data_IF_093521333673
#
_entry.id   IF_093521333673
#
_cell.length_a   1.000
_cell.length_b   1.000
_cell.length_c   1.000
_cell.angle_alpha   90.00
_cell.angle_beta   90.00
_cell.angle_gamma   90.00
#
_symmetry.space_group_name_H-M   'P 1'
#
loop_
_entity.id
_entity.type
_entity.pdbx_description
1 polymer ?
#
# COMPACT_ATOMS: atom_id res chain seq x y z
N UNK A 1 47.45 -11.38 -17.55
CA UNK A 1 45.87 -12.44 -18.15
C UNK A 1 45.09 -12.78 -16.98
N UNK A 2 44.23 -12.22 -16.75
CA UNK A 2 43.71 -12.53 -15.34
C UNK A 2 41.72 -12.88 -16.74
N UNK A 3 41.63 -14.30 -16.20
CA UNK A 3 40.03 -14.73 -16.48
C UNK A 3 38.98 -14.44 -14.98
N UNK A 4 38.31 -13.87 -15.91
CA UNK A 4 36.76 -13.65 -14.73
C UNK A 4 35.98 -15.11 -15.55
N UNK A 5 35.34 -15.62 -14.41
CA UNK A 5 34.68 -16.96 -14.62
C UNK A 5 32.79 -16.47 -13.91
N UNK A 6 32.27 -15.96 -14.34
CA UNK A 6 30.71 -15.92 -14.02
C UNK A 6 29.88 -17.21 -14.80
N UNK A 7 29.73 -17.99 -13.34
CA UNK A 7 28.59 -18.53 -13.79
C UNK A 7 27.38 -18.47 -13.02
N UNK A 8 25.99 -18.20 -14.02
CA UNK A 8 24.65 -17.56 -13.38
C UNK A 8 23.82 -19.39 -13.20
N UNK A 9 22.85 -18.69 -12.13
CA UNK A 9 22.51 -20.14 -11.32
C UNK A 9 21.21 -20.95 -12.21
N UNK A 10 21.06 -22.08 -12.17
CA UNK A 10 19.93 -22.93 -13.23
C UNK A 10 18.75 -22.69 -12.91
N UNK A 11 17.90 -22.10 -13.94
CA UNK A 11 16.58 -22.76 -14.12
C UNK A 11 15.93 -23.88 -13.56
N UNK A 12 14.57 -23.29 -13.10
CA UNK A 12 13.78 -25.08 -12.40
C UNK A 12 12.46 -25.02 -14.15
N UNK A 13 12.43 -26.18 -14.72
CA UNK A 13 11.92 -26.83 -15.22
C UNK A 13 10.70 -27.35 -14.73
N UNK A 14 9.23 -26.97 -14.55
CA UNK A 14 7.95 -28.30 -14.25
C UNK A 14 7.31 -28.51 -15.40
N UNK A 15 6.84 -29.73 -15.49
CA UNK A 15 6.37 -29.97 -17.23
C UNK A 15 4.49 -29.99 -16.93
N UNK A 16 4.24 -30.04 -17.76
CA UNK A 16 3.07 -29.89 -19.11
C UNK A 16 2.19 -31.66 -18.65
N UNK A 17 1.39 -31.43 -18.30
CA UNK A 17 0.21 -32.61 -18.67
C UNK A 17 -1.18 -32.15 -19.36
N UNK A 18 -0.84 -32.60 -20.04
CA UNK A 18 -2.74 -32.18 -20.94
C UNK A 18 -3.25 -33.76 -20.92
N UNK A 19 -4.50 -34.11 -20.79
CA UNK A 19 -5.48 -35.09 -21.41
C UNK A 19 -6.52 -34.70 -21.75
N UNK A 20 -6.83 -34.69 -22.69
CA UNK A 20 -8.19 -34.02 -23.58
C UNK A 20 -9.11 -35.58 -22.90
N UNK A 21 -10.52 -35.27 -22.91
CA UNK A 21 -11.60 -36.09 -23.75
C UNK A 21 -12.75 -35.54 -23.63
N UNK A 22 -13.71 -35.24 -24.84
CA UNK A 22 -14.77 -35.13 -25.29
C UNK A 22 -15.96 -35.97 -24.82
N UNK A 23 -17.22 -35.14 -25.02
CA UNK A 23 -18.83 -35.94 -25.75
C UNK A 23 -19.46 -34.82 -24.85
N UNK A 24 -20.33 -34.08 -26.01
CA UNK A 24 -22.12 -34.27 -26.23
C UNK A 24 -22.78 -33.76 -25.74
N UNK A 25 -23.95 -32.72 -26.03
CA UNK A 25 -25.63 -32.51 -26.40
C UNK A 25 -26.41 -32.22 -24.77
N UNK A 26 -26.99 -30.99 -24.89
CA UNK A 26 -28.43 -30.39 -24.70
C UNK A 26 -28.84 -30.96 -23.97
N UNK A 27 -29.80 -29.71 -22.75
CA UNK A 27 -30.63 -29.48 -23.33
C UNK A 27 -31.16 -27.79 -22.03
N UNK A 28 -32.19 -27.09 -22.43
CA UNK A 28 -32.65 -25.81 -22.20
C UNK A 28 -33.36 -25.74 -20.64
N UNK A 29 -33.00 -24.83 -19.45
CA UNK A 29 -33.50 -24.21 -18.77
C UNK A 29 -34.74 -24.01 -18.64
N UNK A 30 -34.93 -23.89 -16.84
CA UNK A 30 -34.89 -22.80 -16.49
C UNK A 30 -34.28 -23.07 -14.93
N UNK A 31 -32.93 -22.32 -14.72
CA UNK A 31 -32.43 -22.42 -13.26
C UNK A 31 -32.74 -20.58 -12.39
N UNK A 32 -33.54 -21.25 -11.43
CA UNK A 32 -33.68 -20.42 -10.54
C UNK A 32 -32.28 -20.16 -9.85
N UNK A 33 -32.10 -19.11 -10.36
CA UNK A 33 -30.71 -18.09 -9.96
C UNK A 33 -30.71 -17.92 -8.20
N UNK A 34 -30.34 -18.99 -7.57
CA UNK A 34 -29.75 -18.34 -6.54
C UNK A 34 -28.79 -17.93 -6.40
N UNK A 35 -28.10 -16.39 -5.68
CA UNK A 35 -26.71 -15.68 -5.72
C UNK A 35 -26.05 -16.95 -4.93
N UNK A 36 -24.95 -16.50 -5.79
CA UNK A 36 -23.69 -17.49 -5.31
C UNK A 36 -23.68 -17.64 -3.28
N UNK A 37 -23.78 -18.54 -2.38
CA UNK A 37 -23.30 -18.40 -0.94
C UNK A 37 -21.84 -18.16 -1.24
N UNK A 38 -21.27 -17.23 -0.81
CA UNK A 38 -19.33 -17.19 -0.58
C UNK A 38 -19.50 -18.06 0.62
N UNK A 39 -18.55 -19.30 0.11
CA UNK A 39 -17.88 -19.80 1.90
C UNK A 39 -17.52 -19.32 2.20
N UNK A 40 -18.15 -19.74 3.46
CA UNK A 40 -17.91 -19.14 4.78
C UNK A 40 -16.84 -19.10 5.58
N UNK A 41 -16.11 -18.45 6.00
CA UNK A 41 -14.90 -18.51 6.79
C UNK A 41 -15.37 -19.09 8.16
N UNK A 42 -14.82 -20.30 8.48
CA UNK A 42 -15.75 -20.46 9.94
C UNK A 42 -15.20 -19.39 11.11
N UNK A 43 -16.05 -18.80 11.24
CA UNK A 43 -16.46 -17.84 12.61
C UNK A 43 -16.90 -16.54 12.36
N UNK A 44 -16.28 -16.16 11.25
CA UNK A 44 -16.75 -14.59 11.33
C UNK A 44 -17.89 -14.33 10.68
N UNK A 45 -19.27 -13.54 11.30
CA UNK A 45 -20.05 -13.28 10.36
C UNK A 45 -20.14 -12.07 9.82
N UNK A 46 -20.29 -11.61 8.36
CA UNK A 46 -19.87 -10.57 7.86
C UNK A 46 -20.67 -9.39 8.57
N UNK A 47 -19.64 -8.35 7.98
CA UNK A 47 -20.61 -6.71 8.93
C UNK A 47 -21.64 -5.91 8.42
N UNK A 48 -22.97 -6.04 8.77
CA UNK A 48 -23.89 -5.69 8.79
C UNK A 48 -24.21 -4.07 8.71
N UNK A 49 -24.17 -3.42 7.90
CA UNK A 49 -24.59 -2.00 7.39
C UNK A 49 -25.43 -1.01 7.72
N UNK A 50 -25.41 -0.59 8.82
CA UNK A 50 -26.79 -0.06 9.30
C UNK A 50 -26.94 1.65 8.87
N UNK A 51 -28.27 1.90 8.46
CA UNK A 51 -28.09 3.18 8.09
C UNK A 51 -27.94 4.21 9.08
N UNK A 52 -27.57 5.29 8.59
CA UNK A 52 -26.74 6.75 9.09
C UNK A 52 -28.11 7.28 10.41
N UNK A 53 -27.87 7.17 11.69
CA UNK A 53 -29.36 8.13 12.75
C UNK A 53 -29.75 8.96 12.19
N UNK A 54 -29.26 10.04 11.11
CA UNK A 54 -30.15 10.86 10.77
C UNK A 54 -30.61 10.67 9.59
N UNK A 55 -30.93 9.53 8.98
CA UNK A 55 -31.39 9.36 7.83
C UNK A 55 -33.39 8.61 7.63
N UNK A 56 -34.23 9.38 8.03
CA UNK A 56 -35.67 8.87 8.46
C UNK A 56 -35.89 8.03 7.57
N UNK A 57 -36.17 8.38 6.37
CA UNK A 57 -36.47 7.50 5.24
C UNK A 57 -36.10 6.55 5.03
N UNK A 58 -34.45 5.68 5.45
CA UNK A 58 -33.83 4.81 4.99
C UNK A 58 -34.21 4.02 6.13
N UNK A 59 -34.57 4.14 7.51
CA UNK A 59 -35.17 3.81 8.36
C UNK A 59 -36.43 3.27 8.52
N UNK A 60 -37.06 3.97 7.70
CA UNK A 60 -38.75 3.65 7.29
C UNK A 60 -38.64 2.71 6.52
N UNK A 61 -37.67 2.69 5.35
CA UNK A 61 -37.95 1.56 4.53
C UNK A 61 -37.33 0.43 4.72
N UNK A 62 -36.15 0.47 5.75
CA UNK A 62 -35.71 -0.69 6.95
C UNK A 62 -36.86 -1.40 7.63
N UNK A 63 -37.82 -0.81 8.55
CA UNK A 63 -38.69 -1.21 8.72
C UNK A 63 -39.83 -1.53 8.24
N UNK A 64 -40.26 -1.23 6.91
CA UNK A 64 -41.35 -1.43 6.21
C UNK A 64 -40.78 -3.32 5.53
N UNK A 65 -39.30 -2.90 4.69
CA UNK A 65 -38.67 -4.56 4.55
C UNK A 65 -38.96 -5.19 5.30
N UNK A 66 -38.98 -5.23 7.29
CA UNK A 66 -38.79 -6.31 8.24
C UNK A 66 -40.16 -6.48 8.66
N UNK A 67 -41.19 -5.81 8.62
CA UNK A 67 -42.67 -6.19 8.86
C UNK A 67 -42.99 -6.91 8.07
N UNK A 68 -42.67 -6.76 6.53
CA UNK A 68 -43.10 -8.18 5.65
C UNK A 68 -42.57 -9.25 5.60
N UNK A 69 -41.22 -9.19 5.97
CA UNK A 69 -40.57 -10.46 5.77
C UNK A 69 -40.88 -11.25 7.19
N UNK A 70 -41.49 -10.26 8.54
CA UNK A 70 -42.03 -10.87 9.55
C UNK A 70 -43.54 -11.41 9.34
N UNK A 71 -44.10 -10.41 8.24
CA UNK A 71 -45.46 -11.32 8.05
C UNK A 71 -45.14 -12.39 7.22
N UNK A 72 -44.24 -12.65 6.80
CA UNK A 72 -43.93 -14.09 6.03
C UNK A 72 -43.48 -15.22 6.92
N UNK A 73 -43.23 -14.72 7.74
CA UNK A 73 -43.00 -16.24 8.75
C UNK A 73 -43.85 -16.63 9.92
N UNK A 74 -44.43 -17.74 9.63
CA UNK A 74 -45.57 -18.50 9.69
C UNK A 74 -45.23 -19.26 11.75
N UNK A 75 -45.84 -18.60 12.86
CA UNK A 75 -45.68 -19.37 14.06
C UNK A 75 -45.96 -18.57 15.13
N UNK A 76 -46.24 -18.86 16.54
CA UNK A 76 -45.93 -17.95 17.73
C UNK A 76 -45.50 -17.24 17.82
N UNK A 77 -45.58 -15.72 18.45
CA UNK A 77 -44.94 -14.61 18.34
C UNK A 77 -43.34 -15.23 19.16
N UNK A 78 -43.24 -15.87 19.89
CA UNK A 78 -42.50 -16.10 20.17
C UNK A 78 -40.84 -17.05 19.53
N UNK A 79 -41.61 -18.01 18.81
CA UNK A 79 -40.50 -18.10 17.72
C UNK A 79 -40.28 -17.48 16.10
N UNK A 80 -40.85 -16.23 16.33
CA UNK A 80 -41.05 -15.07 15.50
C UNK A 80 -39.92 -13.86 16.26
N UNK A 81 -39.80 -13.82 17.56
CA UNK A 81 -38.85 -13.48 18.12
C UNK A 81 -37.66 -13.79 18.36
N UNK A 82 -37.42 -15.23 18.31
CA UNK A 82 -35.95 -16.16 17.98
C UNK A 82 -35.53 -15.80 17.25
N UNK A 83 -36.11 -15.92 15.93
CA UNK A 83 -35.84 -15.47 14.21
C UNK A 83 -35.78 -14.20 13.30
N UNK A 84 -36.01 -13.32 14.63
CA UNK A 84 -36.02 -11.88 14.18
C UNK A 84 -34.44 -11.21 13.80
N UNK A 85 -33.55 -11.97 14.98
CA UNK A 85 -32.22 -11.11 14.83
C UNK A 85 -31.54 -12.61 13.36
N UNK A 86 -31.77 -13.17 12.82
CA UNK A 86 -31.18 -14.10 12.04
C UNK A 86 -32.24 -13.37 10.60
N UNK A 87 -33.25 -12.77 10.66
CA UNK A 87 -33.88 -12.41 9.68
C UNK A 87 -33.43 -10.88 9.28
N UNK A 88 -33.38 -10.43 10.28
CA UNK A 88 -32.88 -8.83 9.84
C UNK A 88 -31.13 -9.05 9.37
N UNK A 89 -30.47 -10.10 10.27
CA UNK A 89 -28.95 -10.42 9.64
C UNK A 89 -29.10 -11.14 7.87
N UNK A 90 -29.68 -11.65 7.60
CA UNK A 90 -29.41 -12.41 6.56
C UNK A 90 -30.64 -11.08 5.28
N UNK A 91 -31.44 -10.09 5.87
CA UNK A 91 -31.79 -9.65 4.67
C UNK A 91 -30.93 -8.10 4.36
N UNK A 92 -30.28 -7.61 5.45
CA UNK A 92 -29.15 -6.78 5.51
C UNK A 92 -27.81 -6.93 5.51
N UNK A 93 -27.45 -8.00 5.53
CA UNK A 93 -25.71 -8.90 4.62
C UNK A 93 -25.81 -8.70 3.26
N UNK A 94 -26.79 -9.41 2.76
CA UNK A 94 -27.27 -9.38 1.02
C UNK A 94 -27.00 -7.75 0.50
N UNK A 95 -27.76 -6.94 1.28
CA UNK A 95 -27.95 -5.35 0.48
C UNK A 95 -26.54 -4.61 0.64
N UNK A 96 -25.34 -5.19 0.38
CA UNK A 96 -24.36 -4.25 0.34
C UNK A 96 -25.20 -2.82 -0.45
N UNK A 97 -24.92 -1.52 0.56
CA UNK A 97 -25.47 -0.38 0.29
C UNK A 97 -24.98 0.13 -1.01
N UNK A 98 -24.53 0.41 -2.04
CA UNK A 98 -24.45 0.94 -3.47
C UNK A 98 -24.33 2.43 -2.95
N UNK A 99 -23.77 2.40 -1.89
CA UNK A 99 -23.34 4.20 -1.47
C UNK A 99 -22.31 4.93 -2.97
N UNK A 100 -23.45 5.01 -3.96
CA UNK A 100 -22.71 6.57 -4.74
C UNK A 100 -22.56 7.46 -3.89
N UNK A 101 -22.04 7.55 -2.42
CA UNK A 101 -21.52 8.56 -1.53
C UNK A 101 -19.94 8.49 -1.05
N UNK A 102 -19.24 9.08 -2.34
CA UNK A 102 -17.88 10.05 -2.11
C UNK A 102 -17.18 9.15 -0.58
N UNK A 103 -17.12 8.23 -1.07
CA UNK A 103 -15.81 7.45 -0.52
C UNK A 103 -15.36 6.48 -1.57
N UNK A 104 -13.91 7.23 -1.80
CA UNK A 104 -13.53 6.74 -3.38
C UNK A 104 -13.01 5.08 -2.59
N UNK A 105 -13.85 4.16 -3.30
CA UNK A 105 -13.02 2.56 -3.57
C UNK A 105 -11.50 3.27 -3.38
N UNK A 106 -10.63 2.83 -2.46
CA UNK A 106 -9.10 2.80 -2.24
C UNK A 106 -8.26 1.46 -3.54
N UNK A 107 -9.12 1.17 -4.75
CA UNK A 107 -9.10 0.90 -5.53
C UNK A 107 -7.92 1.94 -5.91
N UNK A 108 -6.62 1.19 -5.96
CA UNK A 108 -5.35 2.19 -6.83
C UNK A 108 -6.24 2.59 -7.97
N UNK A 109 -6.44 3.77 -8.03
CA UNK A 109 -6.52 3.98 -9.40
C UNK A 109 -5.20 4.61 -9.74
N UNK A 110 -4.97 3.78 -10.82
CA UNK A 110 -3.63 3.57 -11.71
C UNK A 110 -3.81 5.08 -12.40
N UNK A 111 -2.91 6.30 -11.89
CA UNK A 111 -3.24 7.35 -12.50
C UNK A 111 -3.22 7.11 -14.36
N UNK A 112 -4.43 7.64 -14.96
CA UNK A 112 -4.00 7.60 -16.35
C UNK A 112 -2.51 7.61 -16.75
N UNK A 113 -2.20 6.50 -17.86
CA UNK A 113 -0.88 6.38 -18.46
C UNK A 113 -0.72 7.90 -19.24
N UNK A 114 0.15 8.98 -18.87
CA UNK A 114 0.63 9.77 -19.86
C UNK A 114 0.40 9.18 -21.79
N UNK A 115 0.06 10.24 -22.67
CA UNK A 115 0.24 10.07 -23.72
C UNK A 115 1.37 9.48 -24.17
N UNK A 116 2.61 9.70 -23.60
CA UNK A 116 3.93 9.72 -24.25
C UNK A 116 3.93 7.59 -23.48
N UNK A 117 3.68 7.37 -22.48
CA UNK A 117 3.58 6.60 -21.83
C UNK A 117 2.62 5.09 -22.08
N UNK A 118 1.80 5.80 -22.91
CA UNK A 118 0.76 4.71 -24.03
C UNK A 118 1.60 4.49 -25.17
N UNK A 119 2.26 5.34 -25.90
CA UNK A 119 2.80 5.84 -27.20
C UNK A 119 4.25 4.69 -27.13
N UNK A 120 4.59 4.14 -25.75
CA UNK A 120 5.79 3.57 -25.93
C UNK A 120 5.49 2.34 -25.57
N UNK A 121 4.37 2.33 -25.14
CA UNK A 121 3.61 0.45 -24.89
C UNK A 121 3.14 0.17 -25.87
N UNK A 122 2.32 0.87 -26.35
CA UNK A 122 2.05 -0.04 -28.35
C UNK A 122 3.03 0.24 -29.03
N UNK A 123 4.30 1.06 -29.02
CA UNK A 123 5.75 0.72 -29.95
C UNK A 123 6.51 -0.43 -29.32
N UNK A 124 5.83 -1.26 -28.27
CA UNK A 124 6.76 -2.11 -27.04
C UNK A 124 5.54 -3.12 -28.22
N UNK A 125 4.30 -2.97 -28.13
CA UNK A 125 3.76 -3.87 -28.95
C UNK A 125 4.06 -3.97 -30.21
N UNK A 126 3.86 -3.55 -30.82
CA UNK A 126 4.62 -3.25 -32.25
C UNK A 126 5.96 -4.15 -32.61
N UNK A 127 7.09 -3.65 -32.00
CA UNK A 127 7.91 -4.34 -31.69
C UNK A 127 8.13 -6.10 -31.06
N UNK A 128 7.08 -6.24 -30.52
CA UNK A 128 7.22 -7.76 -30.17
C UNK A 128 6.48 -8.27 -31.22
N UNK A 129 5.15 -7.89 -31.64
CA UNK A 129 4.58 -8.68 -32.95
C UNK A 129 5.58 -8.26 -34.15
N UNK A 130 6.49 -7.75 -34.65
CA UNK A 130 7.28 -7.40 -35.64
C UNK A 130 8.04 -8.79 -35.26
N UNK A 131 8.71 -9.03 -34.22
CA UNK A 131 9.34 -9.72 -33.43
C UNK A 131 9.05 -11.39 -34.18
N UNK A 132 8.19 -11.37 -33.98
CA UNK A 132 6.95 -12.76 -34.25
C UNK A 132 6.75 -12.46 -35.88
N UNK A 133 6.68 -11.51 -36.45
CA UNK A 133 6.41 -12.30 -38.29
C UNK A 133 7.71 -12.41 -38.49
N UNK A 134 9.57 -11.69 -37.85
CA UNK A 134 10.39 -11.98 -38.55
C UNK A 134 10.64 -13.60 -38.54
N UNK A 135 10.40 -13.93 -37.53
CA UNK A 135 10.49 -15.61 -37.10
C UNK A 135 9.69 -16.29 -37.90
N UNK A 136 8.57 -15.90 -38.46
CA UNK A 136 7.82 -16.44 -40.06
C UNK A 136 7.84 -15.85 -41.07
N UNK A 137 8.70 -15.12 -41.54
CA UNK A 137 9.23 -14.53 -42.74
C UNK A 137 10.06 -14.69 -43.46
N UNK A 138 9.93 -14.88 -44.95
CA UNK A 138 11.13 -15.15 -45.82
C UNK A 138 12.45 -14.15 -45.29
N UNK A 139 13.55 -14.86 -46.34
CA UNK A 139 14.40 -14.30 -46.43
C UNK A 139 14.31 -12.99 -46.58
N UNK A 140 13.64 -12.62 -48.10
CA UNK A 140 13.33 -11.39 -48.32
C UNK A 140 12.78 -10.71 -47.81
N UNK A 141 11.93 -10.93 -46.71
CA UNK A 141 10.60 -9.88 -45.97
C UNK A 141 11.68 -9.72 -44.67
N UNK A 142 12.59 -10.26 -44.67
CA UNK A 142 13.14 -10.45 -43.29
C UNK A 142 13.93 -8.80 -43.13
N UNK A 143 14.47 -8.64 -44.48
CA UNK A 143 14.94 -7.32 -44.52
C UNK A 143 13.83 -5.66 -44.52
N UNK A 144 12.93 -6.28 -45.14
CA UNK A 144 12.00 -5.02 -44.88
C UNK A 144 11.55 -5.51 -43.04
N UNK A 145 11.26 -6.25 -42.19
CA UNK A 145 10.94 -6.10 -41.26
C UNK A 145 11.98 -5.60 -40.08
N UNK A 146 13.42 -5.83 -40.08
CA UNK A 146 14.17 -5.63 -40.12
C UNK A 146 14.49 -3.76 -39.93
N UNK A 147 13.99 -3.17 -41.18
CA UNK A 147 14.20 -1.85 -41.26
C UNK A 147 12.82 -1.46 -40.53
N UNK A 148 11.72 -1.65 -40.32
CA UNK A 148 10.40 -0.92 -39.35
C UNK A 148 11.29 -1.50 -37.95
N UNK A 149 11.89 -2.73 -37.50
CA UNK A 149 12.44 -2.50 -36.36
C UNK A 149 13.38 -1.56 -36.02
N UNK A 150 14.41 -0.87 -36.82
CA UNK A 150 15.53 -0.48 -36.79
C UNK A 150 14.65 1.24 -36.50
N UNK A 151 13.82 1.57 -37.01
CA UNK A 151 13.00 2.90 -36.87
C UNK A 151 12.37 3.02 -35.45
N UNK A 152 11.53 1.60 -35.19
CA UNK A 152 10.84 1.45 -33.93
C UNK A 152 11.36 1.74 -32.44
N UNK A 153 12.69 1.29 -32.72
CA UNK A 153 14.04 1.21 -31.71
C UNK A 153 14.51 2.50 -31.93
N UNK A 154 14.28 3.36 -33.21
CA UNK A 154 14.84 4.96 -32.87
C UNK A 154 13.72 5.74 -32.20
N UNK A 155 12.67 5.47 -32.64
CA UNK A 155 11.16 6.08 -32.05
C UNK A 155 11.32 5.93 -30.69
N UNK A 156 11.47 4.47 -30.24
CA UNK A 156 11.33 4.49 -28.63
C UNK A 156 12.48 4.83 -28.11
N UNK A 157 13.92 4.52 -28.33
CA UNK A 157 14.88 5.60 -27.69
C UNK A 157 14.33 7.31 -27.87
N UNK A 158 14.25 7.80 -28.55
CA UNK A 158 13.53 9.37 -28.37
C UNK A 158 12.24 9.29 -27.47
N UNK A 159 11.08 8.45 -27.21
CA UNK A 159 10.47 8.66 -26.24
C UNK A 159 11.53 8.26 -24.74
N UNK A 160 11.48 7.40 -24.48
CA UNK A 160 11.77 6.63 -23.42
C UNK A 160 13.04 7.83 -22.72
N UNK A 161 13.52 8.29 -23.73
CA UNK A 161 15.02 9.84 -23.17
C UNK A 161 14.34 10.77 -22.96
N UNK A 162 13.09 11.42 -23.35
CA UNK A 162 11.93 12.38 -23.04
C UNK A 162 11.34 12.22 -21.86
N UNK A 163 10.91 10.96 -21.59
CA UNK A 163 10.28 10.51 -20.15
C UNK A 163 11.06 10.54 -19.40
N UNK A 164 12.29 9.75 -19.19
CA UNK A 164 13.17 9.63 -17.89
C UNK A 164 13.82 11.17 -17.69
N UNK A 165 13.76 11.60 -18.43
CA UNK A 165 14.25 13.47 -18.53
C UNK A 165 12.96 14.35 -17.55
N UNK A 166 12.14 14.09 -18.12
CA UNK A 166 10.27 14.67 -17.34
C UNK A 166 10.56 13.77 -16.00
N UNK A 167 10.85 12.39 -15.53
CA UNK A 167 11.39 12.19 -14.67
C UNK A 167 12.06 12.72 -13.69
N UNK A 168 13.28 12.47 -14.52
CA UNK A 168 14.24 13.20 -13.48
C UNK A 168 14.76 14.38 -13.20
N UNK A 169 13.82 15.44 -14.01
CA UNK A 169 13.10 17.03 -13.71
C UNK A 169 12.27 17.04 -12.11
N UNK A 170 11.34 16.16 -12.47
CA UNK A 170 10.15 15.95 -11.36
C UNK A 170 10.99 15.81 -10.16
N UNK A 171 12.06 14.43 -10.23
CA UNK A 171 12.69 14.01 -9.14
C UNK A 171 13.38 14.93 -8.37
N UNK A 172 14.49 15.94 -9.44
CA UNK A 172 14.90 17.09 -9.06
C UNK A 172 14.20 18.17 -8.07
N UNK A 173 13.24 18.37 -8.78
CA UNK A 173 12.13 19.62 -8.26
C UNK A 173 11.87 19.37 -7.33
N UNK A 174 11.12 17.50 -6.83
CA UNK A 174 10.80 17.04 -5.59
C UNK A 174 11.92 17.10 -4.47
N UNK A 175 12.82 16.76 -4.73
CA UNK A 175 14.28 17.13 -3.35
C UNK A 175 14.29 18.50 -3.56
N UNK A 176 14.14 19.31 -4.63
CA UNK A 176 14.22 20.79 -4.18
C UNK A 176 13.42 20.97 -2.86
N UNK A 177 12.13 21.29 -3.49
CA UNK A 177 10.82 21.46 -2.74
C UNK A 177 10.79 20.73 -1.18
N UNK A 178 10.95 19.74 -1.02
CA UNK A 178 11.46 18.68 0.16
C UNK A 178 12.80 19.46 1.06
N UNK A 179 13.38 19.65 0.50
CA UNK A 179 14.86 20.17 1.31
C UNK A 179 14.41 21.52 1.71
N UNK A 180 14.08 22.52 0.93
CA UNK A 180 13.54 24.17 1.42
C UNK A 180 12.35 24.11 1.71
N UNK A 181 11.52 22.83 1.88
CA UNK A 181 10.47 22.84 3.20
C UNK A 181 10.95 22.64 4.33
N UNK A 182 11.98 21.54 4.67
CA UNK A 182 12.55 21.30 5.52
C UNK A 182 13.85 20.96 5.69
N UNK A 183 14.98 21.26 5.81
CA UNK A 183 16.10 21.42 5.39
C UNK A 183 16.98 20.00 6.15
N UNK A 184 16.79 20.39 7.68
CA UNK A 184 16.96 19.06 8.96
C UNK A 184 16.66 17.85 8.68
N UNK A 185 14.93 18.14 8.16
CA UNK A 185 14.16 16.49 7.93
C UNK A 185 14.62 15.97 6.59
N UNK A 186 15.26 16.39 5.23
CA UNK A 186 15.52 15.92 4.23
C UNK A 186 16.58 15.21 4.80
N UNK A 187 17.95 16.34 5.22
CA UNK A 187 18.86 15.47 5.55
C UNK A 187 19.11 14.36 6.20
N UNK A 188 18.20 14.41 7.39
CA UNK A 188 17.79 13.00 8.53
C UNK A 188 17.65 12.38 7.74
N UNK A 189 16.64 12.20 6.47
CA UNK A 189 16.26 11.24 5.80
C UNK A 189 17.46 10.78 5.01
N UNK A 190 18.66 11.89 4.48
CA UNK A 190 19.50 11.16 3.62
C UNK A 190 20.51 10.28 4.47
N UNK A 191 20.77 10.82 5.53
CA UNK A 191 21.53 9.98 6.54
C UNK A 191 21.05 8.74 7.45
N UNK A 192 20.27 8.97 7.30
CA UNK A 192 19.12 7.81 8.72
C UNK A 192 18.98 6.98 7.33
N UNK A 193 19.32 5.37 7.45
CA UNK A 193 18.46 4.54 6.64
C UNK A 193 17.26 4.19 7.83
N UNK A 194 15.97 4.58 7.12
CA UNK A 194 15.06 4.00 8.27
C UNK A 194 15.17 2.87 9.03
N UNK A 195 14.80 2.89 10.21
CA UNK A 195 14.67 1.80 10.70
C UNK A 195 13.69 0.95 10.76
N UNK A 196 13.11 0.25 9.03
CA UNK A 196 11.84 0.14 9.52
C UNK A 196 11.88 -1.53 9.88
N UNK A 197 10.95 -1.86 10.90
CA UNK A 197 10.56 -2.95 11.00
C UNK A 197 9.53 -3.44 12.19
N UNK A 198 9.33 -4.27 12.20
CA UNK A 198 8.52 -4.85 13.63
C UNK A 198 9.57 -5.44 14.35
N UNK A 199 9.19 -5.10 15.53
CA UNK A 199 9.93 -5.69 16.69
C UNK A 199 9.47 -6.35 17.12
N UNK A 200 9.88 -7.95 17.25
CA UNK A 200 9.31 -9.24 18.06
C UNK A 200 9.05 -9.34 19.56
N UNK A 201 10.26 -8.70 20.26
CA UNK A 201 10.11 -8.50 21.34
C UNK A 201 9.12 -7.13 21.96
N UNK A 202 8.53 -7.77 23.19
CA UNK A 202 7.58 -6.42 24.07
C UNK A 202 8.23 -5.83 24.40
N UNK A 203 7.32 -4.71 24.96
CA UNK A 203 8.06 -3.10 25.12
C UNK A 203 9.25 -3.38 26.13
N UNK A 204 8.48 -4.31 27.22
CA UNK A 204 9.01 -4.12 28.98
C UNK A 204 10.64 -4.54 28.08
N UNK A 205 10.84 -5.90 27.77
CA UNK A 205 12.29 -5.75 28.02
C UNK A 205 13.42 -5.30 27.25
N UNK A 206 12.15 -4.33 26.43
CA UNK A 206 13.34 -2.90 25.51
C UNK A 206 13.85 -2.41 26.54
N UNK A 207 12.57 -1.40 27.18
CA UNK A 207 12.66 -0.79 28.25
C UNK A 207 13.71 -1.38 29.54
N UNK A 208 13.85 -1.98 29.46
CA UNK A 208 14.39 -2.68 30.38
C UNK A 208 15.98 -3.17 30.00
N UNK A 209 16.33 -3.45 28.64
CA UNK A 209 17.84 -3.29 28.25
C UNK A 209 18.62 -2.13 27.99
N UNK A 210 17.19 -0.97 27.34
CA UNK A 210 17.71 0.15 27.15
C UNK A 210 18.15 0.77 28.73
N UNK A 211 17.51 0.67 29.68
CA UNK A 211 17.97 1.05 31.08
C UNK A 211 19.57 0.30 31.73
N UNK A 212 19.36 -0.60 31.11
CA UNK A 212 20.62 -1.54 31.61
C UNK A 212 21.68 -1.01 30.52
N UNK A 213 21.39 -0.61 29.37
CA UNK A 213 22.66 -0.07 28.49
C UNK A 213 23.11 1.01 28.52
N UNK A 214 22.36 1.70 28.86
CA UNK A 214 22.19 3.21 29.20
C UNK A 214 22.63 4.20 30.32
N UNK A 215 21.93 3.05 31.65
CA UNK A 215 22.38 3.98 32.51
C UNK A 215 24.19 3.65 33.29
N UNK A 216 24.29 4.74 33.40
CA UNK A 216 25.72 4.61 34.17
C UNK A 216 25.39 4.02 35.22
N UNK A 217 26.34 2.82 36.14
CA UNK A 217 25.85 2.25 37.46
C UNK A 217 26.86 3.08 38.19
N UNK A 218 28.09 3.72 37.89
CA UNK A 218 28.23 4.89 38.44
C UNK A 218 28.01 6.25 38.68
N UNK A 219 26.67 6.60 38.08
CA UNK A 219 26.58 7.67 37.81
C UNK A 219 26.39 8.86 38.94
N UNK A 220 25.98 8.11 40.34
CA UNK A 220 25.77 8.91 41.64
C UNK A 220 27.40 8.19 42.76
N UNK A 221 28.14 7.56 41.95
CA UNK A 221 29.65 7.88 42.69
C UNK A 221 30.34 8.81 42.47
N UNK A 222 31.02 9.38 44.06
CA UNK A 222 31.58 10.57 44.05
C UNK A 222 32.86 10.52 42.94
N UNK A 223 33.47 10.56 41.45
CA UNK A 223 34.30 10.80 41.68
C UNK A 223 35.43 11.46 41.96
N UNK A 224 36.48 11.10 42.60
CA UNK A 224 37.88 12.30 42.67
C UNK A 224 38.84 12.32 41.62
N UNK A 225 38.77 13.41 42.28
CA UNK A 225 39.91 14.36 41.38
C UNK A 225 41.49 13.32 41.51
N UNK A 226 41.85 12.81 40.56
CA UNK A 226 43.33 11.96 40.47
C UNK A 226 44.58 12.84 40.90
N UNK A 227 45.09 12.84 41.68
CA UNK A 227 46.18 12.97 42.65
C UNK A 227 46.99 13.92 41.83
N UNK A 228 47.62 13.40 40.69
CA UNK A 228 48.60 13.93 39.39
C UNK A 228 47.97 15.40 38.29
N UNK A 229 46.44 15.57 38.21
CA UNK A 229 45.99 16.94 38.37
C UNK A 229 46.17 17.97 39.33
N UNK A 230 46.77 19.20 38.47
CA UNK A 230 46.83 20.36 39.17
C UNK A 230 45.79 21.17 39.47
N UNK A 231 46.18 21.77 40.54
CA UNK A 231 44.75 22.56 40.75
C UNK A 231 43.92 23.39 40.63
N UNK A 232 42.54 23.16 40.30
CA UNK A 232 41.34 23.76 39.90
C UNK A 232 41.21 24.78 40.56
N UNK A 233 41.92 26.34 39.93
CA UNK A 233 41.66 27.96 40.04
C UNK A 233 40.15 27.68 40.66
N UNK A 234 39.96 28.45 41.63
CA UNK A 234 38.30 28.82 42.33
C UNK A 234 38.25 30.01 41.02
N UNK A 235 36.39 29.48 40.68
CA UNK A 235 36.59 30.96 39.60
C UNK A 235 36.62 31.82 40.27
N UNK A 236 36.68 33.02 39.97
CA UNK A 236 36.84 34.33 40.04
C UNK A 236 35.65 35.26 40.10
N UNK A 237 34.72 34.68 39.46
CA UNK A 237 33.32 35.03 39.60
C UNK A 237 32.39 34.70 39.23
N UNK A 238 31.33 34.77 40.22
CA UNK A 238 29.63 34.38 40.36
C UNK A 238 29.26 34.41 38.92
N UNK A 239 28.53 32.97 39.07
CA UNK A 239 27.73 33.02 37.58
C UNK A 239 26.47 33.73 38.19
N UNK A 240 25.46 34.50 37.21
CA UNK A 240 24.43 35.20 37.88
C UNK A 240 23.56 33.61 37.24
N UNK A 241 23.30 33.24 38.71
CA UNK A 241 21.95 32.15 38.30
C UNK A 241 20.78 32.77 38.43
N UNK A 242 20.20 34.01 38.54
CA UNK A 242 18.99 34.83 38.50
C UNK A 242 17.97 34.27 37.07
N UNK A 243 17.19 33.52 37.73
CA UNK A 243 16.16 33.33 36.55
C UNK A 243 15.97 34.91 35.49
N UNK A 244 16.52 34.84 34.54
CA UNK A 244 16.44 35.72 33.60
C UNK A 244 14.45 36.43 33.38
N UNK A 245 14.77 37.06 34.29
CA UNK A 245 13.12 37.93 34.61
C UNK A 245 12.72 38.42 33.29
N UNK A 246 11.57 38.02 32.76
CA UNK A 246 11.03 38.02 31.71
C UNK A 246 10.36 39.69 31.80
N UNK A 247 10.41 40.33 30.85
CA UNK A 247 10.04 41.35 30.35
C UNK A 247 9.13 41.41 30.59
N UNK A 248 8.38 42.05 32.21
CA UNK A 248 6.68 42.57 31.74
C UNK A 248 6.62 43.98 30.70
N UNK A 249 5.83 43.61 29.80
CA UNK A 249 5.45 44.84 28.93
C UNK A 249 4.31 45.57 30.14
N UNK A 250 4.75 46.83 29.87
CA UNK A 250 3.57 47.89 30.78
C UNK A 250 3.02 48.42 29.82
N UNK A 251 1.80 48.10 29.61
CA UNK A 251 0.71 48.73 28.69
C UNK A 251 0.26 50.39 28.85
N UNK A 252 0.63 51.12 28.58
CA UNK A 252 0.26 52.26 28.29
C UNK A 252 -1.19 52.01 27.36
#
# INVERSE_FOLDING_TARGET
MRKDLTHSPPSISTPVTESDSSTTSENLEPRHVQPALEKNIQGHRPHVIWPKSSSKKEWATVDADLIKILDGVKGTVEKKLEKIGDLIYVSRSGKVRTKQTGKKDMTPTIPPKSRRQQEIQRLVKQRRDLRKQWKRASVEERAGIDLLQTDLKGRLGRLRRAENLRTRRKRKERARTTFYKDPFRFVKGLFTKEKSGSLKVPKRELEDHLKTTHTDSQRFERREIPSDMPPIPQPEHQLDDSPQGGVRLRKQ
#
